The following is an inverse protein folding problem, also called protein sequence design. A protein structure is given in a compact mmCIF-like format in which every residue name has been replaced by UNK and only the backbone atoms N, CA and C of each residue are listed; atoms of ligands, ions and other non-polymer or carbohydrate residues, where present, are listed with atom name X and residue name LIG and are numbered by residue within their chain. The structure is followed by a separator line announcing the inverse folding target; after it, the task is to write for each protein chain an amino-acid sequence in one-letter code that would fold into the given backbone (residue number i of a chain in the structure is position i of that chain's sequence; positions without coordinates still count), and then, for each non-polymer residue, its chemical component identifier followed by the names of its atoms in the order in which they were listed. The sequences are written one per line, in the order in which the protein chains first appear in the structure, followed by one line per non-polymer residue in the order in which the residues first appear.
data_IF_136555118394
#
_entry.id   IF_136555118394
#
_cell.length_a   1.000
_cell.length_b   1.000
_cell.length_c   1.000
_cell.angle_alpha   90.00
_cell.angle_beta   90.00
_cell.angle_gamma   90.00
#
_symmetry.space_group_name_H-M   'P 1'
#
loop_
_entity.id
_entity.type
_entity.pdbx_description
1 polymer ?
#
# COMPACT_ATOMS: atom_id res chain seq x y z
N UNK A 1 20.08 -16.85 7.24
CA UNK A 1 18.86 -16.65 7.45
C UNK A 1 18.53 -15.58 6.33
N UNK A 2 17.37 -15.62 5.39
CA UNK A 2 16.68 -14.72 4.56
C UNK A 2 15.15 -13.96 4.94
N UNK A 3 15.33 -13.02 4.59
CA UNK A 3 13.57 -12.85 4.69
C UNK A 3 13.00 -12.16 3.42
N UNK A 4 11.83 -12.46 3.34
CA UNK A 4 11.59 -11.91 2.30
C UNK A 4 9.95 -11.25 2.48
N UNK A 5 9.50 -9.95 1.85
CA UNK A 5 8.43 -9.13 2.35
C UNK A 5 7.00 -9.27 1.74
N UNK A 6 6.51 -9.10 1.87
CA UNK A 6 4.93 -9.62 0.98
C UNK A 6 5.14 -10.38 -0.14
N UNK A 7 5.05 -10.60 -0.98
CA UNK A 7 4.85 -11.44 -2.46
C UNK A 7 5.70 -11.84 -3.47
N UNK A 8 6.80 -11.60 -2.14
CA UNK A 8 8.23 -11.89 -3.34
C UNK A 8 8.82 -13.64 -3.23
N UNK A 9 8.15 -13.82 -4.42
CA UNK A 9 8.17 -15.46 -4.57
C UNK A 9 9.24 -16.06 -6.17
N UNK A 10 10.48 -15.70 -6.04
CA UNK A 10 11.68 -15.44 -6.74
C UNK A 10 12.41 -17.44 -6.90
N UNK A 11 11.60 -17.75 -7.56
CA UNK A 11 11.81 -19.31 -7.83
C UNK A 11 13.70 -19.55 -7.48
N UNK A 12 14.41 -18.83 -8.01
CA UNK A 12 15.77 -19.91 -8.64
C UNK A 12 15.96 -19.00 -6.97
N UNK A 13 15.42 -18.09 -6.63
CA UNK A 13 16.36 -17.72 -5.14
C UNK A 13 15.97 -18.69 -4.23
N UNK A 14 14.88 -18.98 -4.08
CA UNK A 14 14.43 -19.93 -3.18
C UNK A 14 14.67 -21.06 -3.36
N UNK A 15 14.99 -21.60 -4.44
CA UNK A 15 15.34 -23.09 -4.56
C UNK A 15 17.02 -22.98 -4.33
N UNK A 16 17.88 -21.69 -4.45
CA UNK A 16 18.94 -22.19 -4.43
C UNK A 16 19.02 -21.84 -2.66
N UNK A 17 18.64 -21.15 -1.72
CA UNK A 17 18.37 -21.18 -0.56
C UNK A 17 18.08 -22.35 0.09
N UNK A 18 16.82 -23.14 -0.61
CA UNK A 18 17.00 -23.94 0.64
C UNK A 18 17.36 -24.91 0.38
N UNK A 19 17.94 -25.20 -0.71
CA UNK A 19 19.51 -26.34 -1.18
C UNK A 19 20.68 -26.19 -0.19
N UNK A 20 20.62 -24.92 -0.13
CA UNK A 20 21.96 -24.40 0.94
C UNK A 20 21.90 -24.38 2.77
N UNK A 21 20.75 -25.20 2.52
CA UNK A 21 19.87 -24.92 4.20
C UNK A 21 19.73 -23.49 4.88
N UNK A 22 19.64 -22.46 4.04
CA UNK A 22 19.43 -21.30 4.65
C UNK A 22 17.81 -21.07 4.97
N UNK A 23 17.43 -20.85 6.02
CA UNK A 23 16.33 -20.69 6.57
C UNK A 23 15.86 -19.37 6.03
N UNK A 24 14.63 -19.30 5.50
CA UNK A 24 13.72 -18.69 4.49
C UNK A 24 12.54 -18.48 5.57
N UNK A 25 12.29 -16.83 5.39
CA UNK A 25 10.72 -16.64 6.23
C UNK A 25 10.05 -15.63 5.16
N UNK A 26 8.87 -15.83 4.95
CA UNK A 26 7.89 -14.94 4.26
C UNK A 26 7.37 -13.68 5.35
N UNK A 27 7.29 -12.58 5.23
CA UNK A 27 6.86 -11.60 6.34
C UNK A 27 5.55 -10.80 5.46
N UNK A 28 5.08 -10.47 6.50
CA UNK A 28 3.24 -10.04 6.11
C UNK A 28 3.15 -10.25 4.59
N UNK A 29 3.04 -11.38 4.32
CA UNK A 29 2.38 -12.18 3.33
C UNK A 29 1.19 -12.06 3.44
N UNK A 30 0.36 -11.90 2.10
CA UNK A 30 -1.16 -12.56 1.90
C UNK A 30 -1.42 -13.05 0.66
N UNK A 31 -2.13 -14.17 1.13
CA UNK A 31 -2.92 -14.89 -0.01
C UNK A 31 -4.45 -14.93 -0.37
N UNK A 32 -4.34 -14.97 -2.05
CA UNK A 32 -6.14 -14.95 -2.36
C UNK A 32 -6.45 -16.18 -3.23
N UNK A 33 -7.53 -16.64 -2.97
CA UNK A 33 -7.83 -18.30 -3.35
C UNK A 33 -7.32 -18.25 -5.10
N UNK A 34 -7.74 -17.08 -5.77
CA UNK A 34 -7.72 -16.84 -7.32
C UNK A 34 -6.00 -16.44 -7.60
N UNK A 35 -5.09 -16.65 -6.66
CA UNK A 35 -3.49 -16.57 -6.99
C UNK A 35 -2.93 -18.12 -7.59
N UNK A 36 -2.14 -17.91 -9.06
CA UNK A 36 -1.65 -19.26 -9.23
C UNK A 36 -1.24 -20.38 -8.43
N UNK A 37 -0.84 -20.05 -7.50
CA UNK A 37 -0.32 -20.84 -6.45
C UNK A 37 -1.18 -21.94 -5.88
N UNK A 38 -3.00 -21.68 -6.35
CA UNK A 38 -3.98 -22.35 -5.68
C UNK A 38 -4.93 -22.48 -6.90
N UNK A 39 -4.56 -22.55 -7.84
CA UNK A 39 -5.13 -22.75 -8.59
C UNK A 39 -4.83 -24.15 -9.32
N UNK A 40 -5.47 -25.29 -10.43
CA UNK A 40 -5.14 -26.49 -10.65
C UNK A 40 -4.13 -26.40 -11.39
N UNK A 41 -4.02 -25.48 -12.53
CA UNK A 41 -2.66 -25.38 -13.58
C UNK A 41 -1.54 -24.72 -13.03
N UNK A 42 -1.64 -24.26 -11.54
CA UNK A 42 -0.34 -23.24 -10.98
C UNK A 42 0.44 -24.49 -10.14
N UNK A 43 -0.19 -25.60 -9.72
CA UNK A 43 0.76 -26.59 -8.44
C UNK A 43 1.96 -26.85 -8.75
N UNK A 44 2.54 -26.41 -10.08
CA UNK A 44 4.45 -26.18 -10.37
C UNK A 44 4.96 -25.06 -9.63
N UNK A 45 4.24 -24.26 -9.98
CA UNK A 45 4.26 -22.75 -8.48
C UNK A 45 4.20 -22.98 -7.65
N UNK A 46 2.70 -23.70 -6.55
CA UNK A 46 2.88 -23.44 -5.57
C UNK A 46 4.31 -24.23 -4.79
N UNK A 47 4.94 -24.96 -5.83
CA UNK A 47 5.96 -25.88 -4.81
C UNK A 47 6.71 -24.68 -4.84
N UNK A 48 7.02 -23.59 -5.14
CA UNK A 48 7.71 -22.87 -4.47
C UNK A 48 7.64 -22.10 -2.84
N UNK A 49 6.56 -22.42 -2.15
CA UNK A 49 6.31 -21.71 -1.36
C UNK A 49 6.79 -22.64 -0.47
N UNK A 50 7.40 -23.75 -0.64
CA UNK A 50 7.25 -25.47 0.02
C UNK A 50 8.87 -24.73 0.42
N UNK A 51 9.57 -23.50 -0.03
CA UNK A 51 10.93 -23.24 0.05
C UNK A 51 11.01 -22.68 1.51
N UNK A 52 10.17 -21.58 1.81
CA UNK A 52 9.93 -21.10 3.50
C UNK A 52 10.06 -22.00 4.06
N UNK A 53 10.50 -21.31 5.27
CA UNK A 53 11.15 -22.44 6.71
C UNK A 53 9.23 -21.98 7.26
N UNK A 54 9.21 -20.76 7.06
CA UNK A 54 8.47 -20.23 7.85
C UNK A 54 7.71 -19.12 7.40
N UNK A 55 6.19 -18.84 7.63
CA UNK A 55 5.34 -17.40 6.98
C UNK A 55 4.39 -17.01 8.32
N UNK A 56 4.89 -15.81 8.01
CA UNK A 56 4.22 -14.66 8.64
C UNK A 56 3.04 -14.16 7.50
N UNK A 57 1.98 -14.24 7.98
CA UNK A 57 0.51 -14.08 7.07
C UNK A 57 0.09 -12.79 7.83
N UNK A 58 -0.82 -11.71 6.87
CA UNK A 58 -1.91 -10.79 7.20
C UNK A 58 -3.20 -11.57 7.81
N UNK A 59 -3.28 -12.40 7.73
CA UNK A 59 -4.59 -12.99 8.31
C UNK A 59 -4.94 -14.74 7.68
N UNK A 60 -6.07 -14.99 8.46
CA UNK A 60 -6.57 -16.40 8.94
C UNK A 60 -6.49 -16.82 7.84
N UNK A 61 -6.96 -16.48 6.07
CA UNK A 61 -7.61 -16.99 5.26
C UNK A 61 -6.17 -17.32 4.30
N UNK A 62 -5.26 -16.39 4.35
CA UNK A 62 -3.99 -17.05 3.83
C UNK A 62 -3.23 -18.15 4.49
N UNK A 63 -3.17 -17.86 5.81
CA UNK A 63 -3.11 -19.64 6.66
C UNK A 63 -3.89 -20.60 6.11
N UNK A 64 -5.32 -20.31 5.83
CA UNK A 64 -6.11 -21.61 5.34
C UNK A 64 -5.43 -21.92 4.37
N UNK A 65 -5.35 -21.16 3.18
CA UNK A 65 -4.98 -21.19 1.69
C UNK A 65 -3.27 -22.07 1.49
N UNK A 66 -2.56 -21.60 2.72
CA UNK A 66 -1.33 -22.46 2.48
C UNK A 66 -1.46 -23.39 3.27
N UNK A 67 -2.45 -23.82 3.93
CA UNK A 67 -2.73 -25.16 4.90
C UNK A 67 -3.25 -26.84 3.52
N UNK A 68 -4.24 -25.70 2.54
CA UNK A 68 -4.40 -26.84 1.56
C UNK A 68 -3.14 -27.56 0.23
N UNK A 69 -2.35 -26.77 0.62
CA UNK A 69 -0.57 -26.54 -0.30
C UNK A 69 0.37 -27.86 1.23
N UNK A 70 -0.07 -28.21 2.14
CA UNK A 70 0.56 -28.73 2.95
C UNK A 70 1.36 -27.79 3.81
N UNK A 71 1.34 -26.64 3.55
CA UNK A 71 2.29 -25.90 4.45
C UNK A 71 1.41 -25.43 6.17
N UNK A 72 1.78 -25.67 7.06
CA UNK A 72 1.80 -25.48 8.48
C UNK A 72 2.32 -24.45 9.43
N UNK A 73 4.01 -24.40 8.85
CA UNK A 73 4.31 -23.47 9.57
C UNK A 73 3.88 -21.77 9.19
N UNK A 74 3.26 -21.38 9.64
CA UNK A 74 2.36 -20.51 9.32
C UNK A 74 1.71 -19.92 10.88
N UNK A 75 2.28 -18.89 11.17
CA UNK A 75 1.80 -17.66 12.35
C UNK A 75 0.76 -16.51 11.36
N UNK A 76 -0.25 -15.85 11.77
CA UNK A 76 -0.88 -15.00 11.76
C UNK A 76 -0.39 -13.74 12.51
N UNK A 77 0.28 -12.75 11.74
CA UNK A 77 0.52 -11.29 12.39
C UNK A 77 0.22 -9.96 12.20
N UNK A 78 -1.10 -10.07 11.09
CA UNK A 78 -1.59 -8.75 10.81
C UNK A 78 -0.62 -8.02 9.71
N UNK A 79 -0.88 -7.09 9.55
CA UNK A 79 -0.77 -5.93 8.17
C UNK A 79 0.64 -5.46 9.10
N UNK A 80 2.12 -5.14 8.72
CA UNK A 80 2.85 -4.90 9.50
C UNK A 80 3.08 -2.91 8.95
N UNK A 81 2.27 -2.60 8.27
CA UNK A 81 1.83 -1.45 7.66
C UNK A 81 0.84 -0.42 8.69
N UNK A 82 0.23 -1.67 9.94
CA UNK A 82 -0.76 -0.80 10.64
C UNK A 82 0.20 0.12 11.69
N UNK A 83 1.12 -1.04 11.88
CA UNK A 83 1.97 -0.79 13.14
C UNK A 83 3.24 0.88 12.53
N UNK A 84 2.99 1.22 11.56
CA UNK A 84 4.35 1.77 11.05
C UNK A 84 3.25 3.39 10.82
N UNK A 85 1.66 3.01 10.69
CA UNK A 85 0.80 4.22 10.94
C UNK A 85 1.07 4.66 12.36
N UNK A 86 0.80 3.81 12.75
CA UNK A 86 1.00 4.04 14.70
C UNK A 86 1.53 4.99 15.25
N UNK A 87 2.92 4.36 14.42
CA UNK A 87 4.41 5.26 14.83
C UNK A 87 4.15 6.80 14.25
N UNK A 88 4.00 7.08 12.96
CA UNK A 88 4.02 8.30 12.61
C UNK A 88 2.90 8.90 13.31
N UNK A 89 1.49 8.22 13.35
CA UNK A 89 0.80 9.05 13.90
C UNK A 89 0.96 9.69 15.45
N UNK A 90 2.20 8.71 16.37
CA UNK A 90 2.24 9.20 17.37
C UNK A 90 3.80 10.40 16.81
N UNK A 91 4.03 10.00 16.58
CA UNK A 91 5.35 11.19 15.91
C UNK A 91 5.01 12.19 14.90
N UNK A 92 3.44 12.08 14.62
CA UNK A 92 3.04 13.57 13.83
C UNK A 92 2.95 14.84 14.29
N UNK A 93 3.70 15.47 13.39
CA UNK A 93 4.27 16.72 13.56
C UNK A 93 2.62 17.39 13.50
N UNK A 94 2.81 18.91 13.88
CA UNK A 94 2.00 19.92 13.40
C UNK A 94 2.22 20.48 12.21
N UNK A 95 1.37 20.52 11.25
CA UNK A 95 1.60 21.45 10.00
C UNK A 95 0.96 22.56 10.49
N UNK A 96 1.75 23.60 10.30
CA UNK A 96 1.19 24.90 10.52
C UNK A 96 0.75 25.75 9.45
N UNK A 97 1.09 25.47 8.49
CA UNK A 97 0.54 26.01 6.86
C UNK A 97 -0.90 25.04 6.73
N UNK A 98 -1.15 23.75 7.36
CA UNK A 98 -2.53 23.08 7.06
C UNK A 98 -3.22 23.20 8.08
N UNK A 99 -3.04 23.83 9.20
CA UNK A 99 -3.77 24.35 10.34
C UNK A 99 -4.40 25.51 10.27
N UNK A 100 -3.58 26.23 9.74
CA UNK A 100 -3.60 27.86 9.30
C UNK A 100 -4.29 27.62 8.03
N UNK A 101 -4.41 26.71 7.14
CA UNK A 101 -5.17 26.49 6.13
C UNK A 101 -6.47 26.10 6.18
N UNK A 102 -6.80 25.11 7.41
CA UNK A 102 -8.28 24.36 7.59
C UNK A 102 -8.84 25.32 8.47
N UNK A 103 -8.47 26.47 9.28
CA UNK A 103 -8.75 27.35 9.79
C UNK A 103 -10.27 28.16 9.42
N UNK A 104 -11.51 27.63 10.71
CA UNK A 104 -12.89 28.34 10.19
C UNK A 104 -13.37 27.41 9.06
N UNK A 105 -12.98 26.09 8.62
CA UNK A 105 -13.83 25.51 8.00
C UNK A 105 -14.00 23.76 8.80
N UNK A 106 -15.33 23.18 8.73
CA UNK A 106 -15.45 21.66 8.87
C UNK A 106 -15.58 21.11 8.05
N UNK A 107 -15.21 21.07 6.75
CA UNK A 107 -15.16 20.61 5.32
C UNK A 107 -13.78 20.63 5.01
N UNK A 108 -12.86 19.13 4.87
CA UNK A 108 -11.35 19.32 4.57
C UNK A 108 -11.67 17.92 3.88
N UNK A 109 -11.37 17.85 2.28
CA UNK A 109 -10.75 16.87 1.40
C UNK A 109 -9.33 16.49 1.56
N UNK A 110 -9.04 15.97 1.77
CA UNK A 110 -7.54 15.35 1.09
C UNK A 110 -7.18 14.41 0.39
N UNK A 111 -6.65 14.39 -0.59
CA UNK A 111 -6.47 14.20 -2.12
C UNK A 111 -4.93 13.37 -1.50
N UNK A 112 -4.97 12.29 -1.32
CA UNK A 112 -3.14 11.91 -0.89
C UNK A 112 -2.94 10.66 -2.07
N UNK A 113 -1.46 11.07 -2.36
CA UNK A 113 -1.47 10.01 -3.48
C UNK A 113 -2.16 9.96 -4.59
N UNK A 114 -2.50 10.79 -5.11
CA UNK A 114 -3.74 10.88 -6.04
C UNK A 114 -2.68 10.53 -7.41
N UNK A 115 -3.69 10.20 -8.31
CA UNK A 115 -2.65 10.61 -9.72
C UNK A 115 -3.94 11.24 -10.43
N UNK A 116 -3.32 11.45 -11.81
CA UNK A 116 -4.38 12.84 -13.04
C UNK A 116 -5.90 11.95 -13.04
N UNK A 117 -5.73 10.57 -13.06
CA UNK A 117 -7.29 10.16 -13.63
C UNK A 117 -8.09 10.37 -12.26
N UNK A 118 -7.46 10.58 -11.42
CA UNK A 118 -8.03 10.67 -10.11
C UNK A 118 -8.65 12.17 -9.98
N UNK A 119 -7.43 12.87 -10.10
CA UNK A 119 -7.45 14.81 -9.88
C UNK A 119 -8.48 15.10 -10.88
N UNK A 120 -8.24 14.27 -12.05
CA UNK A 120 -9.30 15.32 -13.34
C UNK A 120 -10.75 14.53 -12.67
N UNK A 121 -11.11 14.01 -12.22
CA UNK A 121 -12.34 13.89 -11.47
C UNK A 121 -13.19 14.17 -10.25
N UNK A 122 -12.33 14.43 -9.27
CA UNK A 122 -12.44 15.13 -7.83
C UNK A 122 -12.36 16.50 -8.27
N UNK A 123 -11.41 17.15 -9.33
CA UNK A 123 -11.15 18.18 -9.31
C UNK A 123 -12.41 19.61 -10.00
N UNK A 124 -13.01 18.43 -10.78
CA UNK A 124 -14.42 18.91 -11.12
C UNK A 124 -15.77 18.92 -10.30
N UNK A 125 -15.45 17.93 -9.09
CA UNK A 125 -16.31 17.81 -8.30
C UNK A 125 -16.57 19.65 -7.59
N UNK A 126 -14.85 19.93 -6.80
CA UNK A 126 -14.38 20.97 -6.34
C UNK A 126 -14.79 22.13 -6.81
N UNK A 127 -14.55 22.14 -8.35
CA UNK A 127 -15.00 23.96 -9.14
C UNK A 127 -16.83 23.85 -8.88
N UNK A 128 -17.48 22.84 -8.26
CA UNK A 128 -18.82 23.07 -8.35
C UNK A 128 -19.37 23.32 -6.71
N UNK A 129 -18.10 23.13 -5.48
CA UNK A 129 -18.21 23.14 -4.23
C UNK A 129 -17.69 23.96 -3.49
N UNK A 130 -17.65 25.27 -3.53
CA UNK A 130 -16.50 26.11 -3.03
C UNK A 130 -16.65 26.45 -1.56
N UNK A 131 -17.46 25.49 -0.99
CA UNK A 131 -17.56 25.44 0.94
C UNK A 131 -17.21 24.19 1.43
N UNK A 132 -15.83 23.75 0.38
CA UNK A 132 -15.16 22.80 1.06
C UNK A 132 -13.28 23.29 0.64
N UNK A 133 -12.67 22.82 1.70
CA UNK A 133 -11.10 23.24 1.47
C UNK A 133 -10.39 22.02 1.11
N UNK A 134 -9.55 22.19 -0.31
CA UNK A 134 -9.09 20.70 -0.90
C UNK A 134 -7.65 20.64 -0.72
N UNK A 135 -7.20 19.56 0.37
CA UNK A 135 -5.57 19.47 0.03
C UNK A 135 -5.32 18.34 -1.02
N UNK A 136 -4.24 18.57 -1.90
CA UNK A 136 -3.74 17.81 -2.45
C UNK A 136 -2.01 17.34 -2.23
N UNK A 137 -1.80 16.09 -2.27
CA UNK A 137 -0.70 15.48 -1.68
C UNK A 137 -0.39 14.33 -3.39
N UNK A 138 0.17 15.10 -4.45
CA UNK A 138 -0.16 13.89 -5.51
C UNK A 138 1.06 12.99 -5.18
N UNK A 139 0.95 11.51 -6.27
CA UNK A 139 1.81 10.28 -5.63
C UNK A 139 3.08 10.57 -6.73
N UNK A 140 3.25 11.62 -7.64
CA UNK A 140 4.36 12.04 -8.06
C UNK A 140 4.41 13.18 -8.22
N UNK A 141 5.91 14.00 -7.78
CA UNK A 141 6.08 15.19 -7.78
C UNK A 141 6.98 15.78 -8.88
N UNK A 142 6.44 15.59 -10.13
CA UNK A 142 7.38 16.55 -11.06
C UNK A 142 6.87 17.28 -11.87
N UNK A 143 7.50 17.93 -12.18
CA UNK A 143 7.52 19.72 -12.56
C UNK A 143 5.96 19.81 -13.90
N UNK A 144 6.02 18.76 -14.73
CA UNK A 144 4.89 19.09 -15.88
C UNK A 144 3.14 18.78 -14.47
N UNK A 145 3.87 17.47 -13.90
CA UNK A 145 2.27 16.80 -12.79
C UNK A 145 1.58 18.08 -11.92
N UNK A 146 3.20 18.40 -11.52
CA UNK A 146 2.22 19.95 -10.53
C UNK A 146 1.51 20.73 -11.62
N UNK A 147 2.51 21.13 -12.79
CA UNK A 147 1.67 22.53 -13.57
C UNK A 147 0.24 21.91 -14.56
N UNK A 148 0.16 20.67 -14.83
CA UNK A 148 -1.30 19.94 -14.87
C UNK A 148 -2.45 20.14 -13.81
N UNK A 149 -2.22 19.55 -12.42
CA UNK A 149 -2.51 19.98 -11.57
C UNK A 149 -2.85 21.89 -11.06
N UNK A 150 -1.87 22.26 -11.55
CA UNK A 150 -2.43 23.68 -11.09
C UNK A 150 -3.23 24.50 -12.61
N UNK A 151 -2.72 23.96 -13.68
CA UNK A 151 -4.37 24.46 -14.70
C UNK A 151 -5.62 23.99 -14.28
N UNK A 152 -6.00 22.32 -13.43
CA UNK A 152 -6.97 22.28 -13.16
C UNK A 152 -7.69 22.85 -12.13
N UNK A 153 -6.68 23.51 -11.25
CA UNK A 153 -7.32 24.04 -10.16
C UNK A 153 -7.33 25.77 -10.64
N UNK A 154 -7.16 25.93 -11.80
CA UNK A 154 -7.68 27.18 -12.10
C UNK A 154 -9.26 27.39 -11.83
N UNK A 155 -9.06 28.55 -10.75
CA UNK A 155 -11.07 28.75 -10.42
C UNK A 155 -10.99 28.15 -8.91
N UNK A 156 -10.10 27.62 -8.51
CA UNK A 156 -10.71 26.76 -7.37
C UNK A 156 -9.98 27.88 -6.23
N UNK A 157 -10.44 28.53 -5.72
CA UNK A 157 -9.79 29.28 -4.43
C UNK A 157 -9.39 28.93 -3.15
N UNK A 158 -9.69 27.71 -2.95
CA UNK A 158 -9.78 26.64 -1.89
C UNK A 158 -9.08 25.71 -1.72
N UNK A 159 -8.09 25.93 -2.23
CA UNK A 159 -7.01 24.43 -2.30
C UNK A 159 -5.79 24.23 -1.94
N UNK A 160 -5.13 23.74 -1.30
CA UNK A 160 -3.85 23.78 -1.08
C UNK A 160 -2.92 22.45 -1.55
N UNK A 161 -2.05 22.78 -1.97
CA UNK A 161 -1.17 21.59 -2.59
C UNK A 161 0.14 21.58 -1.71
N UNK A 162 0.58 20.17 -1.65
CA UNK A 162 1.53 20.08 -0.58
C UNK A 162 2.58 19.15 -1.28
N UNK A 163 3.98 19.34 -1.55
CA UNK A 163 4.38 18.56 -2.08
C UNK A 163 5.11 18.38 -0.97
N UNK A 164 6.14 17.26 -0.88
CA UNK A 164 7.08 16.13 0.17
C UNK A 164 8.05 16.58 0.04
#
# INVERSE_FOLDING_TARGET
MAFFIKYEFWYNYLHILQHRGVPTYSVSSIFRPDQIFFQWYGKGYGRVLKCFTHFFVQNIESKNLLAKLDIHDVEVVGDTRFDRVLQIKEASKQLPIVEKFTENTSKVFIAGSSWLPDEEVFLKYFNLHTDWKLIVAPHVIGEDHLAQIFELLKGCTNSLLLSA
#
